data_IF_790381241335
#
_entry.id   IF_790381241335
#
_cell.length_a   1.000
_cell.length_b   1.000
_cell.length_c   1.000
_cell.angle_alpha   90.00
_cell.angle_beta   90.00
_cell.angle_gamma   90.00
#
_symmetry.space_group_name_H-M   'P 1'
#
loop_
_entity.id
_entity.type
_entity.pdbx_description
1 polymer ?
#
# COMPACT_ATOMS: atom_id res chain seq x y z
N UNK A 1 2.70 -10.30 -31.42
CA UNK A 1 2.91 -11.46 -30.44
C UNK A 1 1.30 -11.74 -29.75
N UNK A 2 0.92 -13.59 -29.98
CA UNK A 2 -0.45 -13.74 -29.69
C UNK A 2 -0.48 -14.37 -28.45
N UNK A 3 -1.83 -13.46 -27.71
CA UNK A 3 -1.89 -13.65 -26.19
C UNK A 3 -2.83 -15.30 -26.19
N UNK A 4 -2.50 -16.02 -25.38
CA UNK A 4 -3.53 -17.25 -25.07
C UNK A 4 -4.35 -16.49 -24.01
N UNK A 5 -5.36 -17.11 -23.82
CA UNK A 5 -6.18 -17.14 -22.66
C UNK A 5 -5.97 -17.00 -21.86
N UNK A 6 -4.89 -17.88 -21.00
CA UNK A 6 -4.35 -18.10 -19.78
C UNK A 6 -3.28 -17.03 -19.55
N UNK A 7 -2.74 -16.16 -20.14
CA UNK A 7 -2.02 -15.17 -20.16
C UNK A 7 -2.83 -13.49 -20.04
N UNK A 8 -3.81 -14.10 -20.75
CA UNK A 8 -5.07 -12.74 -19.55
C UNK A 8 -5.49 -12.73 -18.43
N UNK A 9 -5.18 -13.78 -18.45
CA UNK A 9 -5.97 -14.10 -16.93
C UNK A 9 -4.45 -14.21 -15.50
N UNK A 10 -3.39 -14.11 -16.09
CA UNK A 10 -2.11 -13.90 -15.69
C UNK A 10 -1.82 -12.07 -15.54
N UNK A 11 -1.85 -11.65 -16.84
CA UNK A 11 -1.93 -10.17 -16.97
C UNK A 11 -3.38 -9.51 -15.83
N UNK A 12 -4.10 -9.90 -16.04
CA UNK A 12 -5.37 -9.55 -14.40
C UNK A 12 -4.98 -9.44 -13.27
N UNK A 13 -3.94 -10.86 -13.13
CA UNK A 13 -3.57 -11.26 -11.93
C UNK A 13 -1.95 -9.67 -11.58
N UNK A 14 -0.96 -9.95 -12.26
CA UNK A 14 -0.21 -8.98 -12.09
C UNK A 14 -0.86 -7.26 -12.06
N UNK A 15 -1.53 -6.60 -13.10
CA UNK A 15 -2.55 -5.54 -12.82
C UNK A 15 -3.20 -5.47 -11.39
N UNK A 16 -4.13 -6.37 -11.21
CA UNK A 16 -4.33 -6.45 -9.61
C UNK A 16 -3.50 -6.60 -8.56
N UNK A 17 -2.07 -6.96 -8.65
CA UNK A 17 -1.29 -6.96 -7.62
C UNK A 17 -0.76 -5.57 -7.43
N UNK A 18 -0.59 -5.24 -8.51
CA UNK A 18 0.15 -3.48 -8.72
C UNK A 18 -0.58 -2.78 -8.39
N UNK A 19 -2.06 -2.93 -8.57
CA UNK A 19 -2.84 -1.65 -7.84
C UNK A 19 -2.78 -1.79 -6.24
N UNK A 20 -2.63 -3.17 -5.75
CA UNK A 20 -2.10 -3.42 -4.07
C UNK A 20 -1.26 -2.66 -3.46
N UNK A 21 -0.24 -2.95 -4.19
CA UNK A 21 0.97 -2.12 -3.77
C UNK A 21 2.34 -2.98 -3.82
N UNK A 22 2.16 -4.76 -4.42
CA UNK A 22 2.88 -5.44 -4.75
C UNK A 22 3.98 -4.83 -5.50
N UNK A 23 4.86 -5.53 -5.88
CA UNK A 23 5.75 -4.80 -6.53
C UNK A 23 5.78 -6.63 -7.64
N UNK A 24 6.35 -6.26 -8.62
CA UNK A 24 6.69 -7.42 -9.39
C UNK A 24 7.34 -8.47 -9.05
N UNK A 25 8.46 -8.38 -8.20
CA UNK A 25 8.76 -9.35 -7.68
C UNK A 25 8.18 -10.45 -6.75
N UNK A 26 7.43 -9.16 -5.87
CA UNK A 26 6.15 -10.13 -5.13
C UNK A 26 5.19 -11.11 -5.76
N UNK A 27 4.89 -10.45 -6.98
CA UNK A 27 3.74 -11.11 -7.54
C UNK A 27 4.19 -12.44 -8.47
N UNK A 28 5.29 -12.23 -8.90
CA UNK A 28 6.05 -13.45 -9.59
C UNK A 28 6.45 -14.24 -8.20
N UNK A 29 6.65 -14.48 -7.25
CA UNK A 29 7.08 -15.72 -6.35
C UNK A 29 5.48 -15.93 -6.18
N UNK A 30 4.50 -15.42 -5.84
CA UNK A 30 3.35 -16.38 -5.55
C UNK A 30 3.13 -16.46 -6.84
N UNK A 31 3.08 -16.31 -8.23
CA UNK A 31 2.60 -16.57 -9.47
C UNK A 31 3.51 -18.04 -9.14
N UNK A 32 4.99 -18.34 -9.05
CA UNK A 32 5.58 -19.38 -9.20
C UNK A 32 5.39 -20.25 -8.26
N UNK A 33 5.16 -20.14 -6.79
CA UNK A 33 4.46 -20.80 -5.70
C UNK A 33 3.71 -21.66 -6.25
N UNK A 34 2.86 -21.43 -7.13
CA UNK A 34 1.95 -22.87 -8.01
C UNK A 34 2.42 -24.10 -8.34
N UNK A 35 3.53 -23.84 -9.17
CA UNK A 35 4.47 -25.39 -9.51
C UNK A 35 4.93 -26.30 -8.56
N UNK A 36 4.93 -26.04 -7.55
CA UNK A 36 5.72 -27.02 -6.23
C UNK A 36 4.59 -27.16 -5.23
N UNK A 37 4.77 -28.30 -4.86
CA UNK A 37 3.99 -28.50 -3.52
C UNK A 37 4.28 -27.89 -2.74
N UNK A 38 3.21 -26.66 -2.05
CA UNK A 38 1.73 -27.21 -1.77
C UNK A 38 0.84 -26.81 -2.41
N UNK A 39 1.47 -26.44 -4.07
CA UNK A 39 0.56 -25.85 -5.21
C UNK A 39 -0.57 -24.67 -4.99
N UNK A 40 -1.43 -24.68 -5.18
CA UNK A 40 -2.40 -23.99 -4.81
C UNK A 40 -2.31 -23.09 -3.54
N UNK A 41 -2.44 -24.25 -2.23
CA UNK A 41 -2.95 -24.22 -0.85
C UNK A 41 -1.51 -23.00 -0.26
N UNK A 42 -0.12 -23.81 -0.61
CA UNK A 42 0.50 -22.83 -0.21
C UNK A 42 0.44 -21.16 -1.11
N UNK A 43 -0.10 -21.04 -2.31
CA UNK A 43 0.33 -19.93 -3.14
C UNK A 43 -1.02 -19.12 -2.27
N UNK A 44 -2.09 -19.77 -1.96
CA UNK A 44 -3.08 -19.01 -0.92
C UNK A 44 -2.54 -18.21 0.19
N UNK A 45 -2.13 -19.15 0.72
CA UNK A 45 -1.36 -18.86 2.09
C UNK A 45 0.00 -17.46 2.40
N UNK A 46 0.15 -17.90 1.07
CA UNK A 46 1.56 -17.26 1.13
C UNK A 46 1.11 -15.66 0.43
N UNK A 47 -0.08 -15.66 -0.07
CA UNK A 47 -0.91 -14.45 -0.66
C UNK A 47 -1.62 -13.99 0.51
N UNK A 48 -2.27 -14.66 1.38
CA UNK A 48 -2.85 -14.22 2.76
C UNK A 48 -1.63 -13.29 3.57
N UNK A 49 -0.61 -14.33 3.94
CA UNK A 49 0.18 -13.35 4.50
C UNK A 49 0.85 -12.22 4.07
N UNK A 50 1.32 -11.83 2.81
CA UNK A 50 1.75 -10.94 2.01
C UNK A 50 0.90 -9.97 2.19
N UNK A 51 -0.56 -9.91 2.04
CA UNK A 51 -1.81 -8.87 2.31
C UNK A 51 -1.89 -8.24 3.72
N UNK A 52 -2.00 -9.56 4.77
CA UNK A 52 -1.55 -8.72 5.87
C UNK A 52 -0.12 -7.83 6.79
N UNK A 53 0.76 -8.28 5.84
CA UNK A 53 1.90 -7.32 5.69
C UNK A 53 1.86 -5.78 5.01
N UNK A 54 0.99 -6.23 3.76
CA UNK A 54 0.46 -4.59 3.09
C UNK A 54 -0.67 -4.25 3.80
N UNK A 55 -1.14 -4.48 4.51
CA UNK A 55 -2.42 -3.88 5.33
C UNK A 55 -1.90 -3.06 6.72
N UNK A 56 -1.04 -3.97 7.43
CA UNK A 56 -0.35 -3.29 8.62
C UNK A 56 0.71 -2.16 8.30
N UNK A 57 1.51 -2.04 7.35
CA UNK A 57 2.38 -0.98 6.61
C UNK A 57 1.58 0.20 6.34
N UNK A 58 0.20 -0.16 5.57
CA UNK A 58 -0.59 0.92 5.43
C UNK A 58 -0.86 1.36 6.13
N UNK A 59 -1.68 0.91 7.61
CA UNK A 59 -2.11 1.03 8.37
C UNK A 59 -1.32 2.19 9.60
N UNK A 60 0.09 1.51 9.78
CA UNK A 60 1.29 2.60 9.92
C UNK A 60 1.41 3.79 9.29
N UNK A 61 1.45 3.44 8.10
CA UNK A 61 1.82 5.16 7.16
C UNK A 61 0.42 6.08 7.58
N UNK A 62 -0.49 5.17 7.68
CA UNK A 62 -2.03 6.04 8.11
C UNK A 62 -1.79 6.82 9.43
N UNK A 63 -1.57 5.93 10.31
CA UNK A 63 -1.01 7.10 11.91
C UNK A 63 0.21 7.57 11.77
N UNK A 64 0.94 6.95 10.85
CA UNK A 64 1.92 8.44 10.58
C UNK A 64 1.71 9.74 9.91
N UNK A 65 0.56 9.36 9.06
CA UNK A 65 0.14 10.64 8.00
C UNK A 65 -0.96 11.32 9.02
N UNK A 66 -1.53 10.93 9.84
CA UNK A 66 -2.27 11.66 11.03
C UNK A 66 -1.61 12.10 12.02
N UNK A 67 -0.40 11.78 12.64
CA UNK A 67 0.68 12.63 13.23
C UNK A 67 1.38 13.56 12.71
N UNK A 68 1.27 13.23 11.55
CA UNK A 68 2.30 14.95 10.79
C UNK A 68 1.05 16.31 10.41
N UNK A 69 -0.06 15.54 10.62
CA UNK A 69 -1.45 16.69 9.80
C UNK A 69 -1.44 17.34 11.50
N UNK A 70 -1.55 16.61 12.46
CA UNK A 70 -1.66 17.34 13.44
C UNK A 70 -0.72 18.31 13.93
N UNK A 71 0.23 17.82 13.56
CA UNK A 71 1.79 18.86 14.28
C UNK A 71 1.41 19.83 13.17
N UNK A 72 1.46 19.96 11.81
CA UNK A 72 0.51 20.98 10.68
C UNK A 72 -0.41 21.63 11.52
N UNK A 73 -0.87 21.33 11.92
CA UNK A 73 -2.48 21.81 12.56
C UNK A 73 -2.13 23.03 13.46
N UNK A 74 -1.03 22.19 14.27
CA UNK A 74 -0.20 22.90 16.05
C UNK A 74 0.28 24.02 15.40
N UNK A 75 1.10 23.96 14.57
CA UNK A 75 2.20 24.85 13.68
C UNK A 75 1.70 26.08 13.18
N UNK A 76 0.40 26.37 12.35
CA UNK A 76 -0.43 26.92 11.64
C UNK A 76 -0.82 27.61 12.78
N UNK A 77 -1.65 26.86 14.02
CA UNK A 77 -2.23 27.35 14.87
C UNK A 77 -1.26 28.50 15.74
N UNK A 78 -0.45 28.36 16.23
CA UNK A 78 0.78 29.26 16.80
C UNK A 78 1.30 30.27 15.89
N UNK A 79 1.46 29.90 14.76
CA UNK A 79 1.62 31.12 13.80
C UNK A 79 0.04 32.57 13.91
N UNK A 80 -0.66 31.87 13.90
CA UNK A 80 -1.58 32.75 13.37
C UNK A 80 -2.29 33.22 14.85
N UNK A 81 -1.87 33.05 16.19
CA UNK A 81 -1.36 33.40 17.43
C UNK A 81 -1.11 34.39 17.73
N UNK A 82 0.83 33.87 16.71
CA UNK A 82 1.66 35.16 17.00
C UNK A 82 1.18 36.29 16.37
N UNK A 83 0.43 36.58 14.78
CA UNK A 83 -0.22 37.35 14.21
C UNK A 83 -0.73 38.06 15.01
N UNK A 84 -1.94 37.37 15.70
CA UNK A 84 -3.02 38.13 16.65
C UNK A 84 -2.14 38.93 17.60
N UNK A 85 -1.13 38.49 18.16
CA UNK A 85 -0.02 39.22 19.08
C UNK A 85 0.30 40.62 18.28
N UNK A 86 1.22 40.30 17.42
CA UNK A 86 1.62 41.56 16.61
C UNK A 86 0.83 42.74 15.83
N UNK A 87 -0.78 42.31 16.45
CA UNK A 87 -1.28 43.24 16.17
C UNK A 87 -1.83 42.89 14.54
N UNK A 88 -1.58 42.31 13.80
CA UNK A 88 -2.14 41.77 12.35
C UNK A 88 -3.10 40.97 12.70
N UNK A 89 -4.29 41.98 12.24
CA UNK A 89 -5.73 41.13 12.05
C UNK A 89 -5.16 40.22 10.82
N UNK A 90 -5.65 39.01 11.12
CA UNK A 90 -5.69 37.97 10.18
C UNK A 90 -7.44 37.80 9.70
#
# INVERSE_FOLDING_TARGET
RLFRPSDRHLIRQIMRGKRLGFSINEIREIIQMYKEPPGEVGQLKLMIKRIEEKREDLRQKRRDLEETLAELDQAEESCVERLVELGVNT
#
